data_IF_102112926372
#
_entry.id   IF_102112926372
#
_cell.length_a   1.000
_cell.length_b   1.000
_cell.length_c   1.000
_cell.angle_alpha   90.00
_cell.angle_beta   90.00
_cell.angle_gamma   90.00
#
_symmetry.space_group_name_H-M   'P 1'
#
loop_
_entity.id
_entity.type
_entity.pdbx_description
1 polymer ?
#
# COMPACT_ATOMS: atom_id res chain seq x y z
N UNK A 1 14.68 16.32 19.78
CA UNK A 1 13.59 17.84 19.47
C UNK A 1 13.82 18.56 18.00
N UNK A 2 15.13 18.60 17.87
CA UNK A 2 15.18 18.69 16.13
C UNK A 2 14.60 18.27 15.31
N UNK A 3 14.65 17.19 15.32
CA UNK A 3 14.38 15.90 14.37
C UNK A 3 13.01 16.43 13.62
N UNK A 4 12.49 16.07 14.98
CA UNK A 4 10.87 16.36 15.04
C UNK A 4 10.34 17.86 14.38
N UNK A 5 11.04 18.62 14.60
CA UNK A 5 10.62 20.34 14.64
C UNK A 5 10.68 20.21 12.59
N UNK A 6 12.17 19.70 12.65
CA UNK A 6 12.58 19.70 10.92
C UNK A 6 11.18 18.85 10.35
N UNK A 7 10.75 17.37 10.88
CA UNK A 7 9.88 16.93 10.10
C UNK A 7 8.66 17.60 9.95
N UNK A 8 8.37 17.98 11.02
CA UNK A 8 7.00 18.83 10.85
C UNK A 8 7.04 20.40 10.49
N UNK A 9 8.04 21.00 10.76
CA UNK A 9 8.29 22.67 10.10
C UNK A 9 8.84 22.63 8.62
N UNK A 10 9.05 21.80 7.67
CA UNK A 10 9.54 22.55 6.38
C UNK A 10 8.45 20.91 5.72
N UNK A 11 8.67 21.42 4.64
CA UNK A 11 7.96 21.09 2.96
C UNK A 11 8.72 19.48 3.39
N UNK A 12 9.68 19.31 3.44
CA UNK A 12 10.57 18.30 3.28
C UNK A 12 10.31 17.35 4.53
N UNK A 13 10.23 17.71 5.41
CA UNK A 13 10.37 16.63 6.21
C UNK A 13 8.81 16.27 6.05
N UNK A 14 7.73 16.97 5.76
CA UNK A 14 6.07 16.97 5.94
C UNK A 14 5.41 15.74 4.82
N UNK A 15 6.83 16.01 4.10
CA UNK A 15 6.43 14.88 2.65
C UNK A 15 7.17 13.75 2.94
N UNK A 16 8.55 13.54 3.78
CA UNK A 16 9.32 12.06 4.34
C UNK A 16 7.78 11.67 5.14
N UNK A 17 7.56 12.27 6.08
CA UNK A 17 6.86 11.75 7.03
C UNK A 17 5.78 11.49 6.61
N UNK A 18 4.63 11.61 5.69
CA UNK A 18 3.53 11.18 4.93
C UNK A 18 4.17 9.87 3.75
N UNK A 19 5.56 9.86 3.25
CA UNK A 19 5.97 8.60 2.15
C UNK A 19 5.80 7.52 4.06
N UNK A 20 6.53 7.52 4.93
CA UNK A 20 6.74 6.87 6.00
C UNK A 20 5.43 6.42 6.47
N UNK A 21 4.30 7.16 6.77
CA UNK A 21 3.30 6.78 7.26
C UNK A 21 2.52 6.06 6.27
N UNK A 22 2.52 6.41 4.62
CA UNK A 22 1.84 5.89 3.84
C UNK A 22 2.56 4.17 3.53
N UNK A 23 3.55 3.66 4.02
CA UNK A 23 4.64 2.81 3.86
C UNK A 23 3.80 1.52 4.79
N UNK A 24 3.23 2.21 5.76
CA UNK A 24 2.75 1.26 6.68
C UNK A 24 1.68 0.65 6.35
N UNK A 25 1.24 -0.75 6.23
CA UNK A 25 0.15 -1.82 6.01
C UNK A 25 -1.37 -1.61 6.19
N UNK A 26 -1.72 -1.09 7.45
CA UNK A 26 -2.75 -0.81 7.51
C UNK A 26 -3.16 0.44 6.92
N UNK A 27 -2.15 1.82 6.90
CA UNK A 27 -2.51 3.13 6.22
C UNK A 27 -2.63 3.21 5.30
N UNK A 28 -1.66 2.77 4.49
CA UNK A 28 -1.90 2.89 2.75
C UNK A 28 -1.41 4.59 2.26
N UNK A 29 -1.63 4.59 0.98
CA UNK A 29 -2.39 5.73 0.78
C UNK A 29 -3.10 6.70 1.42
N UNK A 30 -4.59 5.25 2.08
CA UNK A 30 -5.97 5.89 2.25
C UNK A 30 -5.42 6.63 3.31
N UNK A 31 -4.75 6.57 4.73
CA UNK A 31 -4.52 7.39 5.41
C UNK A 31 -3.40 8.49 5.32
N UNK A 32 -2.62 8.06 4.27
CA UNK A 32 -1.70 8.69 3.91
C UNK A 32 -1.80 10.13 3.53
N UNK A 33 -2.97 10.06 2.76
CA UNK A 33 -3.35 11.54 1.79
C UNK A 33 -3.72 12.11 2.59
N UNK A 34 -4.59 11.81 2.99
CA UNK A 34 -5.75 12.55 3.87
C UNK A 34 -4.47 12.90 5.66
N UNK A 35 -3.59 12.56 5.95
CA UNK A 35 -2.40 12.79 6.95
C UNK A 35 -1.50 13.85 6.12
N UNK A 36 -1.09 13.44 4.85
CA UNK A 36 -0.04 14.55 4.36
C UNK A 36 -1.15 15.65 4.41
N UNK A 37 -2.07 15.69 3.66
CA UNK A 37 -3.41 17.40 3.79
C UNK A 37 -2.81 17.69 5.42
N UNK A 38 -3.15 17.30 6.19
CA UNK A 38 -3.67 17.65 8.12
C UNK A 38 -2.08 18.12 8.24
N UNK A 39 -0.99 17.95 7.46
CA UNK A 39 0.17 18.52 7.86
C UNK A 39 0.70 19.63 7.60
N UNK A 40 -0.65 19.93 6.06
CA UNK A 40 0.28 21.29 5.55
C UNK A 40 0.78 20.95 4.50
N UNK A 41 0.94 19.84 3.75
CA UNK A 41 1.10 19.68 2.32
C UNK A 41 0.11 19.99 1.40
N UNK A 42 0.38 20.69 0.14
CA UNK A 42 -0.80 20.97 -0.71
C UNK A 42 -1.11 19.28 -1.50
N UNK A 43 -2.18 19.33 -1.82
CA UNK A 43 -3.00 18.01 -1.85
C UNK A 43 -2.21 17.28 -3.07
N UNK A 44 -1.86 17.30 -4.06
CA UNK A 44 -0.99 17.19 -4.94
C UNK A 44 0.50 16.59 -4.14
N UNK A 45 1.17 17.05 -3.68
CA UNK A 45 2.18 16.84 -2.49
C UNK A 45 1.82 15.59 -1.98
N UNK A 46 0.78 15.41 -1.13
CA UNK A 46 0.50 14.43 -0.03
C UNK A 46 0.16 13.10 -0.89
N UNK A 47 -0.75 13.87 -2.24
CA UNK A 47 -1.05 12.37 -3.13
C UNK A 47 0.65 11.64 -3.89
N UNK A 48 1.03 12.36 -4.21
CA UNK A 48 2.84 12.19 -4.67
C UNK A 48 3.08 11.32 -3.61
N UNK A 49 3.45 12.01 -2.49
CA UNK A 49 4.14 11.36 -1.20
C UNK A 49 3.78 9.69 -0.67
N UNK A 50 1.99 10.05 -0.77
CA UNK A 50 1.32 8.82 -0.22
C UNK A 50 1.35 7.61 -1.30
N UNK A 51 1.41 7.95 -2.72
CA UNK A 51 1.74 7.08 -3.48
C UNK A 51 3.43 6.50 -3.74
N UNK A 52 4.26 7.27 -3.43
CA UNK A 52 5.58 7.00 -3.21
C UNK A 52 5.77 6.01 -1.90
N UNK A 53 5.19 6.06 -1.12
CA UNK A 53 5.56 5.20 0.18
C UNK A 53 4.69 4.06 -0.08
N UNK A 54 3.33 3.98 -0.52
CA UNK A 54 2.98 2.84 -0.50
C UNK A 54 3.34 2.20 -1.68
N UNK A 55 4.25 2.03 -2.42
CA UNK A 55 5.26 1.51 -3.50
C UNK A 55 6.24 0.88 -3.10
N UNK A 56 6.72 1.35 -2.86
CA UNK A 56 8.41 1.57 -1.55
C UNK A 56 8.34 -0.37 -1.25
N UNK A 57 7.58 -0.79 -0.45
CA UNK A 57 7.51 -2.06 0.22
C UNK A 57 7.40 -2.80 -1.00
N UNK A 58 6.30 -2.90 -2.17
CA UNK A 58 5.82 -3.66 -2.94
C UNK A 58 6.78 -4.51 -3.56
N UNK A 59 7.80 -4.20 -4.21
CA UNK A 59 9.22 -4.99 -4.67
C UNK A 59 9.79 -5.79 -3.85
N UNK A 60 9.93 -5.55 -2.68
CA UNK A 60 10.10 -6.29 -1.45
C UNK A 60 9.35 -7.42 -0.84
N UNK A 61 8.44 -7.09 -1.04
CA UNK A 61 6.90 -8.02 -0.16
C UNK A 61 6.89 -9.02 -1.42
N UNK A 62 6.79 -9.05 -2.59
CA UNK A 62 6.67 -9.59 -3.54
C UNK A 62 7.90 -10.90 -3.98
N UNK A 63 9.26 -10.28 -3.44
CA UNK A 63 10.56 -10.91 -3.29
C UNK A 63 10.14 -12.05 -2.23
N UNK A 64 10.31 -11.01 -1.24
CA UNK A 64 10.97 -11.75 -0.12
C UNK A 64 9.71 -12.37 0.92
N UNK A 65 8.55 -12.07 0.59
CA UNK A 65 7.58 -12.61 1.77
C UNK A 65 7.28 -13.87 1.91
N UNK A 66 7.51 -14.63 1.12
CA UNK A 66 8.04 -16.34 1.05
C UNK A 66 8.65 -16.91 1.86
N UNK A 67 9.96 -16.50 1.66
CA UNK A 67 11.34 -16.77 2.92
C UNK A 67 10.76 -16.15 3.85
N UNK A 68 10.20 -15.06 3.98
CA UNK A 68 9.94 -14.40 5.37
C UNK A 68 8.49 -15.43 6.00
N UNK A 69 7.94 -16.06 5.66
CA UNK A 69 6.87 -16.60 6.02
C UNK A 69 7.53 -18.19 6.55
N UNK A 70 8.27 -18.46 5.34
CA UNK A 70 9.06 -19.68 5.76
C UNK A 70 9.69 -19.81 7.05
N UNK A 71 10.99 -18.67 6.72
CA UNK A 71 11.15 -18.64 8.25
C UNK A 71 10.58 -18.57 9.29
N UNK A 72 9.63 -17.84 9.29
CA UNK A 72 8.71 -17.12 10.89
C UNK A 72 7.93 -18.81 10.88
N UNK A 73 7.60 -19.30 10.24
CA UNK A 73 7.03 -20.65 10.29
C UNK A 73 8.47 -21.82 11.55
N UNK A 74 9.34 -21.47 10.76
CA UNK A 74 10.25 -22.52 11.41
C UNK A 74 10.71 -21.71 12.79
N UNK A 75 10.90 -20.25 12.94
CA UNK A 75 11.55 -19.77 13.88
C UNK A 75 10.64 -19.29 15.08
N UNK A 76 9.12 -19.41 14.97
CA UNK A 76 8.00 -18.36 15.74
C UNK A 76 6.95 -19.06 15.00
N UNK A 77 6.92 -20.47 15.60
CA UNK A 77 5.84 -21.09 15.79
C UNK A 77 4.09 -20.36 16.43
N UNK A 78 4.86 -19.54 17.50
CA UNK A 78 3.59 -18.78 17.54
C UNK A 78 2.59 -17.67 16.78
N UNK A 79 3.40 -17.22 15.84
CA UNK A 79 3.16 -16.15 15.09
C UNK A 79 2.21 -17.60 13.56
N UNK A 80 1.90 -18.78 13.78
CA UNK A 80 1.68 -19.58 12.10
C UNK A 80 0.39 -18.92 11.96
N UNK A 81 -0.82 -18.66 13.00
CA UNK A 81 -1.86 -18.51 12.58
C UNK A 81 -2.14 -17.21 11.90
N UNK A 82 -1.26 -15.65 12.35
CA UNK A 82 -1.62 -14.90 10.98
C UNK A 82 -0.62 -14.75 10.45
N UNK A 83 0.53 -16.27 10.31
CA UNK A 83 0.93 -16.40 8.72
C UNK A 83 0.05 -16.98 7.45
N UNK A 84 -0.87 -17.85 8.24
CA UNK A 84 -1.95 -18.53 7.57
C UNK A 84 -2.88 -18.02 6.95
N UNK A 85 -3.44 -16.80 8.28
CA UNK A 85 -4.30 -15.80 7.84
C UNK A 85 -4.42 -14.77 6.68
N UNK A 86 -3.19 -14.37 6.66
CA UNK A 86 -2.46 -13.85 5.39
C UNK A 86 -2.46 -14.27 4.38
N UNK A 87 -1.76 -15.51 3.99
CA UNK A 87 -2.00 -16.69 2.82
C UNK A 87 -3.54 -17.11 2.53
N UNK A 88 -3.86 -16.86 3.42
CA UNK A 88 -5.65 -17.70 3.40
C UNK A 88 -6.26 -15.72 2.72
N UNK A 89 -6.39 -15.66 3.07
CA UNK A 89 -6.32 -14.02 2.85
C UNK A 89 -5.84 -13.66 0.87
N UNK A 90 -4.29 -13.52 0.84
CA UNK A 90 -4.02 -13.60 -0.22
C UNK A 90 -4.96 -14.50 -1.40
N UNK A 91 -4.86 -15.93 -1.04
CA UNK A 91 -5.63 -17.13 -1.53
C UNK A 91 -7.28 -16.39 -2.37
N UNK A 92 -7.96 -16.18 -1.43
CA UNK A 92 -9.01 -15.68 -1.35
C UNK A 92 -9.39 -14.34 -2.64
N UNK A 93 -8.25 -13.43 -2.26
CA UNK A 93 -8.53 -12.22 -3.21
C UNK A 93 -7.84 -12.88 -4.45
N UNK A 94 -6.68 -13.99 -4.86
CA UNK A 94 -6.46 -14.29 -5.71
C UNK A 94 -7.47 -15.11 -7.06
N UNK A 95 -8.49 -15.38 -6.39
CA UNK A 95 -9.55 -15.52 -7.78
C UNK A 95 -9.77 -14.82 -8.26
N UNK A 96 -9.92 -13.18 -7.69
CA UNK A 96 -9.91 -12.56 -8.93
C UNK A 96 -9.07 -11.97 -10.16
N UNK A 97 -7.56 -12.32 -9.68
CA UNK A 97 -6.30 -12.17 -10.40
C UNK A 97 -5.85 -13.34 -11.16
N UNK A 98 -6.61 -14.55 -10.90
CA UNK A 98 -6.31 -15.87 -11.17
C UNK A 98 -7.63 -15.42 -13.09
N UNK A 99 -8.54 -15.03 -12.82
CA UNK A 99 -9.84 -14.72 -13.96
C UNK A 99 -8.90 -13.85 -14.92
N UNK A 100 -8.50 -12.81 -14.17
CA UNK A 100 -8.29 -11.80 -15.08
C UNK A 100 -6.31 -11.58 -15.29
N UNK A 101 -5.79 -12.10 -14.66
CA UNK A 101 -4.20 -11.52 -14.48
C UNK A 101 -3.64 -10.73 -14.23
N UNK A 102 -3.41 -10.05 -14.69
CA UNK A 102 -2.55 -8.90 -14.65
C UNK A 102 -3.65 -7.57 -14.55
N UNK A 103 -5.09 -7.30 -14.99
CA UNK A 103 -6.27 -6.49 -14.78
C UNK A 103 -6.53 -6.60 -13.88
N UNK A 104 -6.70 -7.95 -13.27
CA UNK A 104 -7.51 -8.24 -11.64
C UNK A 104 -6.66 -8.09 -10.98
N UNK A 105 -5.39 -7.75 -10.95
CA UNK A 105 -4.28 -7.39 -9.96
C UNK A 105 -4.23 -5.73 -9.93
N UNK A 106 -4.69 -5.08 -10.72
CA UNK A 106 -5.15 -3.37 -11.61
C UNK A 106 -6.45 -3.44 -10.58
N UNK A 107 -7.31 -4.18 -10.57
CA UNK A 107 -8.58 -3.53 -9.78
C UNK A 107 -8.85 -4.19 -8.38
N UNK A 108 -7.90 -5.27 -8.07
CA UNK A 108 -7.91 -5.91 -6.38
C UNK A 108 -7.23 -4.43 -5.91
N UNK A 109 -6.33 -3.59 -6.29
CA UNK A 109 -5.58 -2.68 -6.09
C UNK A 109 -6.15 -0.90 -6.00
N UNK A 110 -6.89 -1.10 -6.82
CA UNK A 110 -7.20 0.04 -7.46
C UNK A 110 -9.06 0.31 -6.77
N UNK A 111 -9.08 -0.16 -6.06
CA UNK A 111 -10.59 -0.53 -5.46
C UNK A 111 -10.63 -0.29 -3.63
N UNK A 112 -10.80 0.79 -3.31
CA UNK A 112 -10.37 1.46 -1.80
C UNK A 112 -11.08 0.65 -0.64
N UNK A 113 -11.10 -0.53 -0.35
CA UNK A 113 -11.87 -1.33 0.53
C UNK A 113 -10.68 -1.75 1.71
N UNK A 114 -10.97 -2.23 2.67
CA UNK A 114 -10.67 -2.48 3.65
C UNK A 114 -9.98 -3.81 3.44
N UNK A 115 -8.51 -4.01 3.90
CA UNK A 115 -7.57 -4.94 3.16
C UNK A 115 -7.61 -5.46 1.87
N UNK A 116 -8.08 -4.62 0.61
CA UNK A 116 -7.12 -4.16 -0.62
C UNK A 116 -6.12 -2.90 -0.68
N UNK A 117 -4.87 -2.97 -1.80
CA UNK A 117 -4.50 -2.26 -2.06
C UNK A 117 -2.91 -2.63 -2.10
N UNK A 118 -2.00 -2.00 -2.29
CA UNK A 118 -0.68 -1.97 -2.70
C UNK A 118 0.34 -3.49 -1.95
N UNK A 119 -0.11 -3.43 -0.74
CA UNK A 119 0.08 -4.73 0.79
C UNK A 119 -0.43 -6.00 0.04
N UNK A 120 -1.76 -6.14 -0.11
CA UNK A 120 -2.53 -7.53 -0.38
C UNK A 120 -2.15 -7.48 -1.88
N UNK A 121 -1.99 -6.55 -2.95
CA UNK A 121 -1.98 -6.83 -3.94
C UNK A 121 -0.27 -7.20 -4.26
N UNK A 122 1.06 -7.45 -3.64
CA UNK A 122 2.10 -7.84 -3.26
C UNK A 122 1.91 -9.10 -3.03
N UNK A 123 0.60 -9.51 -2.14
CA UNK A 123 1.03 -10.67 -1.31
C UNK A 123 0.24 -11.61 -2.62
N UNK A 124 -1.00 -11.18 -3.06
CA UNK A 124 -1.65 -11.67 -4.27
C UNK A 124 -0.65 -12.29 -5.43
N UNK A 125 0.34 -11.20 -5.76
CA UNK A 125 1.56 -11.28 -7.08
C UNK A 125 2.12 -12.33 -6.55
N UNK A 126 2.55 -12.33 -5.05
CA UNK A 126 3.73 -12.92 -4.60
C UNK A 126 3.23 -14.66 -4.53
N UNK A 127 2.20 -14.94 -4.31
CA UNK A 127 1.79 -16.49 -4.01
C UNK A 127 0.65 -16.80 -5.22
N UNK A 128 0.93 -16.07 -6.34
CA UNK A 128 0.43 -16.73 -7.64
C UNK A 128 1.74 -16.58 -8.89
N UNK A 129 3.05 -16.46 -8.10
CA UNK A 129 4.08 -15.95 -8.80
C UNK A 129 4.30 -15.57 -9.96
N UNK A 130 3.75 -14.25 -9.70
CA UNK A 130 3.57 -13.49 -11.30
C UNK A 130 4.83 -12.77 -11.22
N UNK A 131 5.30 -12.66 -12.41
CA UNK A 131 6.69 -12.43 -12.59
C UNK A 131 6.77 -10.94 -12.40
N UNK A 132 7.91 -10.21 -11.81
CA UNK A 132 7.79 -8.71 -11.13
C UNK A 132 7.55 -7.46 -11.88
N UNK A 133 7.76 -7.89 -13.50
CA UNK A 133 8.14 -7.05 -14.62
C UNK A 133 6.92 -6.60 -15.05
N UNK A 134 5.61 -7.49 -14.85
CA UNK A 134 4.13 -6.87 -15.04
C UNK A 134 3.24 -7.14 -13.21
N UNK A 135 4.13 -7.53 -12.63
CA UNK A 135 3.13 -7.56 -11.17
C UNK A 135 3.20 -6.17 -10.80
N UNK A 136 4.89 -5.10 -10.75
CA UNK A 136 4.70 -3.84 -10.31
C UNK A 136 4.50 -2.83 -11.21
N UNK A 137 4.12 -2.83 -12.23
CA UNK A 137 3.36 -2.08 -13.02
C UNK A 137 1.65 -1.95 -12.79
N UNK A 138 0.99 -3.31 -12.92
CA UNK A 138 -0.39 -3.16 -12.17
C UNK A 138 -0.58 -3.15 -11.08
N UNK A 139 0.51 -3.13 -9.91
CA UNK A 139 0.47 -2.59 -8.60
C UNK A 139 0.25 -1.12 -9.02
N UNK A 140 1.35 -0.32 -9.12
CA UNK A 140 1.15 1.30 -9.35
C UNK A 140 0.33 1.19 -10.16
N UNK A 141 -0.80 1.30 -11.50
CA UNK A 141 -1.57 1.46 -12.05
C UNK A 141 -3.00 1.87 -11.08
N UNK A 142 -3.04 0.46 -10.23
CA UNK A 142 -3.95 0.01 -9.25
C UNK A 142 -3.90 1.29 -7.99
N UNK A 143 -2.40 1.93 -7.73
CA UNK A 143 -2.47 2.81 -6.27
C UNK A 143 -2.36 3.59 -6.94
N UNK A 144 -2.48 4.32 -8.08
CA UNK A 144 -3.16 5.65 -9.05
C UNK A 144 -3.73 5.93 -8.67
N UNK A 145 -4.92 4.71 -9.80
CA UNK A 145 -6.13 4.90 -9.24
C UNK A 145 -7.19 4.95 -8.06
N UNK A 146 -6.60 4.34 -7.05
CA UNK A 146 -7.29 4.45 -5.77
C UNK A 146 -6.52 5.67 -4.98
N UNK A 147 -5.23 6.08 -5.22
CA UNK A 147 -5.08 7.26 -4.74
C UNK A 147 -5.63 8.85 -5.41
N UNK A 148 -6.21 8.76 -6.94
CA UNK A 148 -7.37 9.25 -7.43
C UNK A 148 -8.54 9.55 -6.61
N UNK A 149 -8.89 8.29 -6.72
CA UNK A 149 -10.79 8.11 -5.76
C UNK A 149 -10.83 8.75 -4.40
N UNK A 150 -9.60 8.28 -3.84
CA UNK A 150 -9.26 8.72 -2.17
C UNK A 150 -9.23 10.55 -2.41
N UNK A 151 -8.15 11.06 -3.64
CA UNK A 151 -8.27 12.49 -3.33
C UNK A 151 -9.19 13.36 -3.70
N UNK A 152 -10.19 13.11 -4.48
CA UNK A 152 -11.34 13.23 -4.75
C UNK A 152 -11.99 13.21 -4.18
N UNK A 153 -12.54 12.02 -3.38
CA UNK A 153 -13.43 11.96 -2.21
C UNK A 153 -13.21 12.76 -1.16
N UNK A 154 -11.65 13.04 -0.54
CA UNK A 154 -11.23 13.70 0.17
C UNK A 154 -11.37 15.54 0.14
N UNK A 155 -10.94 15.68 -0.83
CA UNK A 155 -11.66 16.95 -1.52
C UNK A 155 -12.56 17.86 -1.85
N UNK A 156 -13.89 16.52 -2.14
CA UNK A 156 -15.68 16.64 -2.28
C UNK A 156 -15.61 17.18 -0.69
N UNK A 157 -15.41 15.93 0.07
CA UNK A 157 -15.73 16.64 1.92
C UNK A 157 -15.35 17.79 1.94
N UNK A 158 -14.11 18.07 2.33
CA UNK A 158 -13.57 19.38 2.75
C UNK A 158 -14.21 20.42 1.56
N UNK A 159 -14.98 20.58 0.46
CA UNK A 159 -15.43 21.35 0.01
C UNK A 159 -17.23 21.75 0.07
N UNK A 160 -17.78 20.42 1.18
CA UNK A 160 -19.04 20.36 1.40
C UNK A 160 -18.76 20.93 3.05
N UNK A 161 -18.02 21.42 3.68
CA UNK A 161 -17.72 21.69 5.36
C UNK A 161 -17.36 23.31 5.18
#
# INVERSE_FOLDING_TARGET
MELMQWLTGTLVGKFTLTILVSMLPVVELRGGIPFGVSVGLPAWAAFCAAVLGNLIPVPFIIVYIRRIFQWMREKLPRLNRLVDALERKAHLKGNMVTKYKYLGLVILVAIPLPGTGAWTGSLVAAFLDMPLRRAIPSIVAGVVIAGLVIGLAAHGLISLI
#
